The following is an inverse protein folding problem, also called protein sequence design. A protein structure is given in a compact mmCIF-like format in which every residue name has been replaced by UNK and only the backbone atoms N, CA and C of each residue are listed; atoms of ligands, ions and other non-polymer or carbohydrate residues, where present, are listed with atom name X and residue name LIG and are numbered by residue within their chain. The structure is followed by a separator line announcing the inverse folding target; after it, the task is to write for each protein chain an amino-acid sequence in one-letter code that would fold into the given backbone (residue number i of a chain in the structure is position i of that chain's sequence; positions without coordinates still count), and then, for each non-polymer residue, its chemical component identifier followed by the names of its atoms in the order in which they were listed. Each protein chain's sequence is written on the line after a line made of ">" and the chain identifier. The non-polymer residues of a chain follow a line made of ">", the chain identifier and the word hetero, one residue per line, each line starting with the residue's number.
data_IF_096391768202
#
_entry.id   IF_096391768202
#
_cell.length_a   1.000
_cell.length_b   1.000
_cell.length_c   1.000
_cell.angle_alpha   90.00
_cell.angle_beta   90.00
_cell.angle_gamma   90.00
#
_symmetry.space_group_name_H-M   'P 1'
#
loop_
_entity.id
_entity.type
_entity.pdbx_description
1 polymer ?
#
# COMPACT_ATOMS: atom_id res chain seq x y z
N UNK A 1 9.06 31.69 -4.38
CA UNK A 1 8.27 32.68 -3.93
C UNK A 1 8.42 32.57 -2.14
N UNK A 2 8.03 33.66 -1.48
CA UNK A 2 7.84 33.42 0.11
C UNK A 2 6.50 32.70 0.24
N UNK A 3 6.32 31.96 1.23
CA UNK A 3 4.95 31.39 1.80
C UNK A 3 4.01 32.65 2.19
N UNK A 4 2.52 33.10 2.26
CA UNK A 4 2.07 34.47 2.51
C UNK A 4 1.14 33.56 3.06
N UNK A 5 0.88 33.49 4.36
CA UNK A 5 -0.51 33.01 4.87
C UNK A 5 -1.33 34.04 5.26
N UNK A 6 -1.03 35.37 5.01
CA UNK A 6 -2.46 36.15 5.21
C UNK A 6 -3.20 35.81 3.85
N UNK A 7 -2.23 36.14 2.81
CA UNK A 7 -2.79 35.54 1.51
C UNK A 7 -3.58 34.17 1.11
N UNK A 8 -3.43 33.17 2.09
CA UNK A 8 -3.55 32.37 1.79
C UNK A 8 -5.13 31.74 2.43
N UNK A 9 -5.39 32.35 3.46
CA UNK A 9 -6.95 32.70 4.91
C UNK A 9 -6.25 31.53 5.56
N UNK A 10 -6.77 30.41 5.20
CA UNK A 10 -7.48 29.56 6.36
C UNK A 10 -6.63 27.96 6.22
N UNK A 11 -6.51 27.54 7.26
CA UNK A 11 -6.15 25.78 6.90
C UNK A 11 -7.46 24.94 7.73
N UNK A 12 -7.66 23.91 7.26
CA UNK A 12 -8.42 23.01 8.10
C UNK A 12 -8.19 21.98 7.85
N UNK A 13 -8.45 21.44 9.11
CA UNK A 13 -8.05 20.03 9.48
C UNK A 13 -9.02 19.13 9.98
N UNK A 14 -8.92 17.89 9.89
CA UNK A 14 -9.88 17.37 9.54
C UNK A 14 -9.26 15.90 9.87
N UNK A 15 -10.16 14.08 10.53
CA UNK A 15 -10.04 12.95 10.60
C UNK A 15 -10.24 12.41 9.23
N UNK A 16 -9.08 11.11 9.05
CA UNK A 16 -9.25 10.24 7.93
C UNK A 16 -10.41 9.29 8.25
N UNK A 17 -11.94 9.35 7.76
CA UNK A 17 -12.14 8.09 7.20
C UNK A 17 -12.06 6.76 6.91
N UNK A 18 -11.27 5.77 8.19
CA UNK A 18 -11.05 4.49 7.74
C UNK A 18 -11.96 3.60 6.96
N UNK A 19 -12.77 4.00 7.27
CA UNK A 19 -13.85 3.11 5.83
C UNK A 19 -14.04 3.59 4.59
N UNK A 20 -13.76 5.14 4.18
CA UNK A 20 -13.63 5.19 3.00
C UNK A 20 -12.23 4.92 2.42
N UNK A 21 -11.26 5.34 3.39
CA UNK A 21 -9.74 5.18 2.93
C UNK A 21 -9.00 3.81 3.82
N UNK A 22 -9.38 2.73 3.44
CA UNK A 22 -8.99 1.59 4.68
C UNK A 22 -7.29 1.10 3.74
N UNK A 23 -6.96 1.59 3.06
CA UNK A 23 -5.27 1.49 2.69
C UNK A 23 -4.80 2.06 3.92
N UNK A 24 -4.75 3.41 4.73
CA UNK A 24 -4.32 3.96 5.62
C UNK A 24 -4.10 2.71 6.93
N UNK A 25 -4.85 2.32 7.16
CA UNK A 25 -5.13 1.42 7.78
C UNK A 25 -4.02 0.42 8.04
N UNK A 26 -3.84 -0.35 6.87
CA UNK A 26 -3.45 -1.52 6.61
C UNK A 26 -1.55 -1.06 6.29
N UNK A 27 -1.60 0.30 5.70
CA UNK A 27 0.01 0.73 5.89
C UNK A 27 1.01 0.86 7.38
N UNK A 28 -0.38 1.21 7.96
CA UNK A 28 -0.16 1.61 9.50
C UNK A 28 -0.25 0.31 9.88
N UNK A 29 -0.73 -0.67 10.37
CA UNK A 29 -0.41 -1.68 10.94
C UNK A 29 0.74 -3.10 10.17
N UNK A 30 1.12 -2.18 8.69
CA UNK A 30 2.30 -2.87 8.60
C UNK A 30 3.43 -2.03 8.99
N UNK A 31 3.42 -0.82 8.72
CA UNK A 31 4.70 -0.23 9.37
C UNK A 31 4.84 -0.27 10.85
N UNK A 32 4.07 -0.80 11.45
CA UNK A 32 4.10 -0.95 12.90
C UNK A 32 4.93 -2.47 13.04
N UNK A 33 4.97 -3.26 12.14
CA UNK A 33 5.98 -4.81 12.30
C UNK A 33 7.20 -4.38 12.24
N UNK A 34 7.74 -4.92 12.82
CA UNK A 34 9.55 -4.98 12.46
C UNK A 34 9.62 -5.99 12.11
N UNK A 35 9.21 -6.30 10.81
CA UNK A 35 9.56 -7.44 10.05
C UNK A 35 9.30 -7.16 8.25
N UNK A 36 9.42 -7.68 7.17
CA UNK A 36 9.55 -7.61 5.75
C UNK A 36 8.04 -7.24 5.45
N UNK A 37 6.69 -7.14 6.25
CA UNK A 37 5.64 -6.77 5.69
C UNK A 37 5.54 -5.76 5.10
N UNK A 38 6.03 -4.56 5.52
CA UNK A 38 6.24 -3.31 5.13
C UNK A 38 6.44 -3.31 3.94
N UNK A 39 7.98 -3.73 3.55
CA UNK A 39 8.19 -4.08 1.81
C UNK A 39 7.13 -4.57 0.95
N UNK A 40 6.75 -5.77 1.55
CA UNK A 40 5.61 -6.54 1.19
C UNK A 40 4.07 -5.93 0.57
N UNK A 41 3.57 -4.78 1.49
CA UNK A 41 2.59 -4.09 1.03
C UNK A 41 3.00 -2.59 0.43
N UNK A 42 4.14 -2.51 0.00
CA UNK A 42 4.42 -1.45 -0.42
C UNK A 42 4.80 -1.91 -2.12
N UNK A 43 5.21 -3.44 -2.24
CA UNK A 43 5.08 -4.19 -3.61
C UNK A 43 3.74 -4.38 -4.02
N UNK A 44 2.89 -4.57 -3.50
CA UNK A 44 1.53 -5.02 -3.78
C UNK A 44 0.70 -3.51 -3.71
N UNK A 45 1.11 -2.63 -3.36
CA UNK A 45 0.73 -0.88 -3.48
C UNK A 45 0.83 -0.42 -5.00
N UNK A 46 2.09 -0.36 -5.48
CA UNK A 46 2.73 -0.24 -6.95
C UNK A 46 2.11 -1.04 -8.10
N UNK A 47 1.91 -2.41 -7.87
CA UNK A 47 1.36 -3.57 -8.59
C UNK A 47 -0.02 -3.33 -8.82
N UNK A 48 -0.99 -3.10 -7.69
CA UNK A 48 -2.26 -2.60 -7.80
C UNK A 48 -2.51 -1.51 -8.45
N UNK A 49 -1.66 -0.03 -8.33
CA UNK A 49 -2.15 1.08 -8.29
C UNK A 49 -1.49 1.10 -10.28
N UNK A 50 -0.42 0.28 -10.54
CA UNK A 50 -0.43 0.15 -11.79
C UNK A 50 -1.73 -0.96 -12.72
N UNK A 51 -2.14 -1.45 -12.24
CA UNK A 51 -3.58 -2.69 -12.51
C UNK A 51 -4.61 -1.89 -12.70
N UNK A 52 -4.81 -0.78 -11.92
CA UNK A 52 -5.86 0.18 -11.44
C UNK A 52 -5.43 1.27 -12.72
N UNK A 53 -4.47 1.84 -13.42
CA UNK A 53 -3.97 3.01 -14.21
C UNK A 53 -4.17 2.26 -15.47
N UNK A 54 -3.93 0.79 -15.40
CA UNK A 54 -4.19 0.28 -17.12
C UNK A 54 -5.40 -0.43 -17.31
N UNK A 55 -6.46 -0.01 -16.33
CA UNK A 55 -7.85 -0.09 -16.35
C UNK A 55 -8.07 -1.86 -15.81
N UNK A 56 -7.17 -2.54 -15.28
CA UNK A 56 -7.19 -3.65 -15.19
C UNK A 56 -8.18 -4.09 -13.82
N UNK A 57 -8.40 -3.15 -13.18
CA UNK A 57 -9.16 -3.01 -11.72
C UNK A 57 -9.57 -1.80 -11.44
N UNK A 58 -10.33 -2.07 -10.25
CA UNK A 58 -11.26 -0.75 -10.56
C UNK A 58 -10.66 -0.22 -8.78
N UNK A 59 -10.91 1.16 -8.27
CA UNK A 59 -10.09 2.45 -7.40
C UNK A 59 -10.40 1.13 -6.48
N UNK A 60 -11.10 0.89 -5.72
CA UNK A 60 -11.76 -0.20 -4.48
C UNK A 60 -11.03 -1.33 -4.34
N UNK A 61 -10.37 -1.96 -5.83
CA UNK A 61 -9.33 -2.98 -5.26
C UNK A 61 -8.19 -2.98 -4.84
N UNK A 62 -7.33 -2.11 -4.88
CA UNK A 62 -6.64 -1.77 -4.64
C UNK A 62 -6.22 -2.38 -2.77
N UNK A 63 -6.85 -1.48 -2.32
CA UNK A 63 -6.88 -1.62 -0.72
C UNK A 63 -7.34 -3.23 -0.38
N UNK A 64 -8.23 -3.71 -1.05
CA UNK A 64 -8.24 -5.17 -1.20
C UNK A 64 -7.40 -6.44 -1.25
N UNK A 65 -6.86 -5.58 -2.38
CA UNK A 65 -5.53 -6.49 -2.90
C UNK A 65 -4.00 -6.55 -1.78
N UNK A 66 -3.97 -5.27 -1.21
CA UNK A 66 -3.13 -4.66 0.21
C UNK A 66 -3.08 -5.43 1.29
N UNK A 67 -4.75 -5.59 1.99
CA UNK A 67 -4.97 -6.39 2.75
C UNK A 67 -5.18 -7.98 2.49
N UNK A 68 -4.91 -8.56 1.43
CA UNK A 68 -4.90 -9.84 1.08
C UNK A 68 -3.21 -10.41 0.84
N UNK A 69 -2.66 -8.77 0.34
CA UNK A 69 -0.77 -9.20 0.88
C UNK A 69 -0.44 -9.36 2.29
N UNK A 70 -1.32 -8.38 2.75
CA UNK A 70 -0.93 -7.98 4.47
C UNK A 70 -1.33 -9.70 5.01
N UNK A 71 -2.34 -10.11 5.03
CA UNK A 71 -2.69 -11.65 5.52
C UNK A 71 -1.87 -12.54 4.60
N UNK A 72 -1.14 -13.05 3.80
CA UNK A 72 -0.51 -13.92 3.16
C UNK A 72 0.52 -13.75 2.92
N UNK A 73 1.11 -12.80 3.65
CA UNK A 73 2.89 -12.76 3.54
C UNK A 73 3.59 -13.32 4.68
N UNK A 74 4.85 -14.15 4.68
CA UNK A 74 5.74 -14.58 5.17
C UNK A 74 6.32 -13.89 5.96
N UNK A 75 6.17 -13.10 7.09
CA UNK A 75 7.25 -12.02 7.54
C UNK A 75 8.25 -12.67 8.43
N UNK A 76 9.34 -12.07 7.74
CA UNK A 76 10.80 -12.62 7.95
C UNK A 76 11.44 -10.73 9.08
N UNK A 77 11.63 -11.48 10.26
CA UNK A 77 11.95 -10.24 11.17
C UNK A 77 13.35 -9.88 10.73
N UNK A 78 13.64 -8.67 11.52
CA UNK A 78 15.65 -8.13 11.59
C UNK A 78 16.20 -8.46 9.73
N UNK A 79 15.03 -8.40 8.63
CA UNK A 79 15.55 -8.65 7.47
C UNK A 79 17.15 -7.14 7.14
N UNK A 80 17.71 -7.85 6.18
CA UNK A 80 18.80 -7.05 5.03
C UNK A 80 17.87 -6.47 4.27
N UNK A 81 19.10 -5.67 3.78
CA UNK A 81 18.57 -5.04 2.17
C UNK A 81 18.03 -5.81 1.24
N UNK A 82 18.38 -7.18 1.12
CA UNK A 82 17.93 -8.18 0.08
C UNK A 82 16.94 -8.80 0.23
N UNK A 83 16.84 -9.27 1.36
CA UNK A 83 15.17 -9.59 2.15
C UNK A 83 14.32 -8.68 1.64
N UNK A 84 14.27 -7.27 2.10
CA UNK A 84 13.50 -6.38 1.80
C UNK A 84 13.15 -6.10 0.28
N UNK A 85 14.00 -6.22 -0.46
CA UNK A 85 13.67 -6.60 -1.74
C UNK A 85 13.55 -7.63 -2.75
N UNK A 86 13.06 -8.48 -1.57
CA UNK A 86 12.76 -9.73 -1.56
C UNK A 86 11.18 -9.56 -1.46
N UNK A 87 10.69 -9.18 -0.58
CA UNK A 87 9.66 -9.19 -0.28
C UNK A 87 8.59 -7.90 -0.55
N UNK A 88 9.12 -6.88 -1.01
CA UNK A 88 8.44 -6.33 -1.95
C UNK A 88 8.57 -6.59 -3.24
N UNK A 89 9.38 -7.55 -4.18
CA UNK A 89 8.98 -8.37 -5.17
C UNK A 89 8.10 -9.36 -5.10
N UNK A 90 7.80 -9.92 -3.97
CA UNK A 90 6.34 -10.62 -3.58
C UNK A 90 5.48 -10.01 -3.55
N UNK A 91 5.40 -9.00 -3.25
CA UNK A 91 4.22 -8.30 -2.98
C UNK A 91 3.59 -8.04 -4.59
N UNK A 92 4.61 -7.62 -5.32
CA UNK A 92 4.15 -7.28 -7.03
C UNK A 92 3.52 -8.66 -7.33
N UNK A 93 4.15 -9.41 -7.33
CA UNK A 93 4.26 -10.90 -7.91
C UNK A 93 2.27 -11.20 -7.57
N UNK A 94 2.06 -11.53 -5.99
CA UNK A 94 0.98 -11.73 -5.58
C UNK A 94 -0.52 -10.98 -5.81
N UNK A 95 -0.34 -9.72 -6.12
CA UNK A 95 -0.68 -8.88 -7.09
C UNK A 95 -1.26 -9.19 -8.21
N UNK A 96 -0.09 -9.60 -9.29
CA UNK A 96 0.32 -9.61 -10.42
C UNK A 96 -0.60 -11.16 -10.25
N UNK A 97 -0.37 -12.30 -9.72
CA UNK A 97 -1.21 -13.44 -9.76
C UNK A 97 -2.63 -13.43 -9.69
N UNK A 98 -2.78 -12.03 -8.64
CA UNK A 98 -4.27 -12.11 -7.99
C UNK A 98 -5.16 -11.60 -9.05
N UNK A 99 -4.77 -10.84 -9.46
CA UNK A 99 -5.36 -10.09 -11.17
C UNK A 99 -5.84 -10.56 -12.25
N UNK A 100 -4.38 -11.51 -12.82
CA UNK A 100 -4.30 -12.79 -13.45
C UNK A 100 -5.24 -13.81 -13.67
N UNK A 101 -6.07 -14.20 -12.29
CA UNK A 101 -6.56 -15.43 -12.17
C UNK A 101 -8.44 -14.99 -11.95
N UNK A 102 -8.13 -13.38 -12.24
CA UNK A 102 -9.59 -12.91 -12.36
C UNK A 102 -10.42 -12.52 -13.78
N UNK A 103 -9.30 -12.67 -14.71
CA UNK A 103 -9.62 -13.17 -16.20
C UNK A 103 -10.49 -14.42 -16.51
#
# INVERSE_FOLDING_TARGET
>A
PPLDLAARGALHFGTVDGERFPALGIALEAGRRDDTTAAAVAGADEAAVEHFLAGRIQFTNIARLLGRALEAHAPTARPDLDTLLAAEAWGRRFVDEAVAMRV
#
